data_IF_498396602640
#
_entry.id   IF_498396602640
#
_cell.length_a   1.000
_cell.length_b   1.000
_cell.length_c   1.000
_cell.angle_alpha   90.00
_cell.angle_beta   90.00
_cell.angle_gamma   90.00
#
_symmetry.space_group_name_H-M   'P 1'
#
loop_
_entity.id
_entity.type
_entity.pdbx_description
1 polymer ?
#
# COMPACT_ATOMS: atom_id res chain seq x y z
N UNK A 1 1.92 -12.57 -14.15
CA UNK A 1 2.78 -12.98 -13.22
C UNK A 1 3.29 -12.24 -11.81
N UNK A 2 3.53 -13.41 -10.81
CA UNK A 2 3.72 -12.55 -9.58
C UNK A 2 5.42 -12.04 -9.80
N UNK A 3 5.53 -10.69 -9.02
CA UNK A 3 6.80 -10.04 -8.84
C UNK A 3 7.36 -10.49 -6.91
N UNK A 4 8.34 -11.12 -7.06
CA UNK A 4 8.69 -11.51 -5.52
C UNK A 4 9.67 -10.51 -5.03
N UNK A 5 9.84 -9.76 -4.12
CA UNK A 5 10.70 -9.50 -3.54
C UNK A 5 11.34 -9.82 -2.29
N UNK A 6 12.29 -10.16 -1.97
CA UNK A 6 12.60 -10.72 -0.86
C UNK A 6 13.43 -9.62 -0.36
N UNK A 7 13.32 -9.96 1.45
CA UNK A 7 14.32 -9.22 2.41
C UNK A 7 14.88 -10.11 2.79
N UNK A 8 16.46 -9.38 2.83
CA UNK A 8 17.70 -10.29 3.71
C UNK A 8 16.91 -10.44 4.96
N UNK A 9 17.59 -11.33 5.91
CA UNK A 9 17.27 -11.76 7.10
C UNK A 9 18.02 -10.64 7.89
N UNK A 10 19.29 -10.47 7.76
CA UNK A 10 20.01 -9.36 8.65
C UNK A 10 18.92 -7.69 8.54
N UNK A 11 18.04 -7.49 7.39
CA UNK A 11 17.14 -6.72 7.78
C UNK A 11 16.18 -7.02 8.81
N UNK A 12 15.26 -7.86 8.34
CA UNK A 12 14.40 -8.69 9.65
C UNK A 12 14.72 -8.64 10.94
N UNK A 13 15.87 -8.88 11.41
CA UNK A 13 16.61 -8.81 12.46
C UNK A 13 17.16 -7.23 12.52
N UNK A 14 17.20 -6.70 11.94
CA UNK A 14 17.52 -5.32 12.26
C UNK A 14 16.10 -3.94 13.01
N UNK A 15 14.85 -4.97 12.02
CA UNK A 15 13.55 -4.26 12.09
C UNK A 15 13.15 -4.83 13.75
N UNK A 16 12.72 -3.68 14.68
CA UNK A 16 11.64 -3.61 15.95
C UNK A 16 10.84 -3.99 16.17
N UNK A 17 10.28 -4.76 15.29
CA UNK A 17 8.86 -5.39 15.05
C UNK A 17 9.02 -6.76 15.44
N UNK A 18 7.62 -7.85 15.97
CA UNK A 18 8.02 -8.67 16.27
C UNK A 18 7.39 -9.58 15.18
N UNK A 19 7.98 -10.56 14.64
CA UNK A 19 8.36 -11.67 13.48
C UNK A 19 7.09 -11.76 12.60
N UNK A 20 5.99 -11.97 13.72
CA UNK A 20 4.58 -12.22 13.12
C UNK A 20 3.66 -10.79 12.59
N UNK A 21 4.41 -9.77 12.60
CA UNK A 21 3.72 -8.64 12.07
C UNK A 21 4.19 -7.87 11.21
N UNK A 22 6.02 -8.28 11.27
CA UNK A 22 7.09 -7.52 10.48
C UNK A 22 6.16 -7.28 9.05
N UNK A 23 5.80 -8.38 8.45
CA UNK A 23 5.71 -8.93 7.29
C UNK A 23 4.22 -8.07 6.32
N UNK A 24 3.35 -7.66 7.49
CA UNK A 24 2.18 -7.20 7.02
C UNK A 24 2.41 -5.34 7.41
N UNK A 25 3.06 -5.12 8.54
CA UNK A 25 3.62 -3.52 8.66
C UNK A 25 4.40 -3.71 7.21
N UNK A 26 5.39 -4.38 7.05
CA UNK A 26 6.00 -4.15 5.55
C UNK A 26 5.18 -3.80 4.15
N UNK A 27 4.22 -4.60 4.20
CA UNK A 27 3.47 -4.37 2.63
C UNK A 27 2.47 -3.15 3.48
N UNK A 28 1.93 -2.49 4.19
CA UNK A 28 1.52 -1.66 4.82
C UNK A 28 2.23 -0.28 4.10
N UNK A 29 3.39 -0.17 4.96
CA UNK A 29 4.30 0.68 4.62
C UNK A 29 4.72 0.59 2.66
N UNK A 30 5.01 -0.13 2.11
CA UNK A 30 4.94 -0.24 1.13
C UNK A 30 3.92 0.34 0.02
N UNK A 31 2.81 -0.69 0.36
CA UNK A 31 1.50 0.49 0.18
C UNK A 31 1.31 2.12 0.09
N UNK A 32 1.19 2.37 1.41
CA UNK A 32 1.08 3.95 1.63
C UNK A 32 2.67 4.58 0.69
N UNK A 33 3.60 3.97 0.72
CA UNK A 33 4.62 4.34 -0.24
C UNK A 33 4.15 4.56 -1.61
N UNK A 34 3.51 3.84 -2.30
CA UNK A 34 3.51 3.85 -3.79
C UNK A 34 2.09 4.17 -3.78
N UNK A 35 1.57 4.63 -3.08
CA UNK A 35 -0.17 5.84 -2.82
C UNK A 35 0.43 7.12 -2.80
N UNK A 36 1.39 7.63 -2.11
CA UNK A 36 2.09 8.75 -2.17
C UNK A 36 2.62 9.15 -2.84
N UNK A 37 3.45 8.26 -3.92
CA UNK A 37 4.32 8.32 -5.03
C UNK A 37 3.08 8.79 -6.60
N UNK A 38 2.21 8.46 -6.44
CA UNK A 38 1.11 8.25 -7.15
C UNK A 38 1.33 7.18 -8.15
N UNK A 39 2.05 5.99 -7.64
CA UNK A 39 2.52 4.82 -8.94
C UNK A 39 1.51 4.13 -8.28
N UNK A 40 0.25 3.88 -7.54
CA UNK A 40 -0.68 3.26 -7.64
C UNK A 40 -1.95 3.49 -6.55
N UNK A 41 -3.22 3.59 -7.20
CA UNK A 41 -4.50 4.22 -6.97
C UNK A 41 -4.61 3.77 -5.03
N UNK A 42 -5.43 4.28 -4.60
CA UNK A 42 -6.09 3.95 -3.54
C UNK A 42 -6.70 2.32 -3.70
N UNK A 43 -7.35 2.11 -4.28
CA UNK A 43 -8.06 0.69 -4.59
C UNK A 43 -6.36 -0.41 -4.47
N UNK A 44 -5.97 -0.12 -5.65
CA UNK A 44 -4.60 -1.26 -5.20
C UNK A 44 -3.76 -0.99 -4.14
N UNK A 45 -3.18 0.25 -3.87
CA UNK A 45 -2.52 0.22 -2.51
C UNK A 45 -3.23 -0.28 -1.35
N UNK A 46 -4.62 -0.14 -1.03
CA UNK A 46 -5.07 -0.69 -0.21
C UNK A 46 -5.14 -2.31 0.31
N UNK A 47 -5.48 -3.13 -1.45
CA UNK A 47 -5.27 -4.17 -1.76
C UNK A 47 -3.89 -4.76 -1.07
N UNK A 48 -2.78 -4.19 -1.27
CA UNK A 48 -1.65 -4.54 -0.69
C UNK A 48 -1.16 -4.57 0.33
N UNK A 49 -1.72 -3.45 0.81
CA UNK A 49 -1.92 -3.49 2.77
C UNK A 49 -2.76 -4.26 3.62
N UNK A 50 -3.72 -4.98 2.85
CA UNK A 50 -4.54 -5.61 3.05
C UNK A 50 -5.57 -5.32 4.47
N UNK A 51 -5.81 -3.98 3.85
CA UNK A 51 -6.98 -3.21 5.56
C UNK A 51 -8.36 -2.50 4.68
N UNK A 52 -9.17 -2.40 5.24
CA UNK A 52 -10.33 -1.96 4.72
C UNK A 52 -10.05 -0.56 4.25
N UNK A 53 -11.09 0.14 3.55
CA UNK A 53 -11.26 1.51 2.86
C UNK A 53 -11.08 2.31 4.03
N UNK A 54 -11.86 2.52 5.10
CA UNK A 54 -11.37 3.44 6.66
C UNK A 54 -10.05 3.72 7.20
N UNK A 55 -9.99 2.42 7.23
CA UNK A 55 -8.42 2.08 8.13
C UNK A 55 -7.23 2.76 7.17
N UNK A 56 -7.58 2.13 5.84
CA UNK A 56 -6.62 3.58 4.90
C UNK A 56 -6.56 4.85 4.81
N UNK A 57 -8.17 5.39 4.76
CA UNK A 57 -8.19 6.75 5.21
C UNK A 57 -8.02 7.54 6.26
N UNK A 58 -7.84 6.50 7.38
CA UNK A 58 -7.44 6.82 8.36
C UNK A 58 -6.19 6.88 8.84
N UNK A 59 -5.23 6.25 8.27
CA UNK A 59 -3.54 5.86 8.25
C UNK A 59 -3.06 6.91 7.35
N UNK A 60 -3.97 7.29 6.27
CA UNK A 60 -3.32 8.95 5.46
C UNK A 60 -3.41 9.94 5.89
N UNK A 61 -4.31 10.17 7.22
CA UNK A 61 -4.51 10.80 7.74
C UNK A 61 -2.93 10.93 8.74
N UNK A 62 -3.04 10.24 9.78
CA UNK A 62 -2.31 9.71 10.85
C UNK A 62 -0.81 10.12 10.02
N UNK A 63 -0.24 9.79 8.76
CA UNK A 63 1.14 10.27 7.82
C UNK A 63 0.82 11.05 7.17
N UNK A 64 -0.27 12.41 7.57
CA UNK A 64 0.06 13.34 6.38
C UNK A 64 -0.13 13.31 5.08
N UNK A 65 -0.44 12.33 4.77
CA UNK A 65 -0.12 11.99 3.29
C UNK A 65 -1.50 12.11 2.85
N UNK A 66 -1.16 13.41 1.54
CA UNK A 66 -2.15 14.35 1.00
C UNK A 66 -3.40 13.34 0.79
N UNK A 67 -4.34 13.79 0.26
CA UNK A 67 -5.19 12.36 -0.74
C UNK A 67 -5.28 13.28 -2.11
N UNK A 68 -4.80 12.60 -3.15
CA UNK A 68 -4.95 12.92 -3.87
C UNK A 68 -6.19 12.37 -4.99
N UNK A 69 -6.84 13.42 -4.70
CA UNK A 69 -8.68 13.08 -5.17
C UNK A 69 -8.69 13.34 -6.69
N UNK A 70 -7.21 13.81 -7.10
CA UNK A 70 -7.56 13.83 -9.02
C UNK A 70 -7.83 13.04 -9.56
N UNK A 71 -8.69 13.03 -10.45
CA UNK A 71 -9.44 12.49 -11.95
C UNK A 71 -8.74 11.24 -12.36
N UNK A 72 -7.54 10.87 -11.79
CA UNK A 72 -6.63 9.92 -12.10
C UNK A 72 -7.23 8.63 -11.61
N UNK A 73 -7.20 8.46 -10.62
CA UNK A 73 -8.21 7.67 -9.20
C UNK A 73 -9.69 7.01 -10.45
N UNK A 74 -10.40 7.61 -10.85
CA UNK A 74 -11.45 7.00 -11.61
C UNK A 74 -11.22 6.95 -12.95
N UNK A 75 -10.16 7.16 -13.52
CA UNK A 75 -9.97 6.55 -15.22
C UNK A 75 -8.96 5.39 -14.93
N UNK A 76 -8.52 4.98 -13.59
CA UNK A 76 -7.53 3.77 -13.03
C UNK A 76 -8.30 2.75 -12.59
N UNK A 77 -9.32 3.07 -11.58
CA UNK A 77 -10.33 2.00 -11.09
C UNK A 77 -11.11 1.70 -12.80
N UNK A 78 -11.48 2.52 -13.55
CA UNK A 78 -12.46 1.95 -14.79
C UNK A 78 -11.24 1.39 -15.55
N UNK A 79 -10.20 1.15 -15.76
CA UNK A 79 -9.37 0.93 -16.45
C UNK A 79 -9.01 -0.99 -15.79
N UNK A 80 -8.95 -1.24 -14.74
CA UNK A 80 -9.03 -2.11 -14.02
C UNK A 80 -10.48 -2.85 -13.90
N UNK A 81 -11.44 -2.28 -13.74
CA UNK A 81 -12.65 -2.97 -14.30
C UNK A 81 -12.76 -3.52 -15.10
N UNK A 82 -12.37 -2.89 -16.56
CA UNK A 82 -12.06 -3.46 -18.02
C UNK A 82 -11.12 -4.18 -18.43
N UNK A 83 -10.29 -4.67 -17.32
CA UNK A 83 -9.19 -5.38 -17.65
C UNK A 83 -9.39 -7.13 -17.17
N UNK A 84 -10.47 -6.97 -16.65
CA UNK A 84 -11.41 -8.51 -16.09
C UNK A 84 -12.37 -8.64 -16.90
#
# INVERSE_FOLDING_TARGET
MPLILTIPDELIEAIKLPKGRLESELKKEFAFFLYKKGMATMGVARRLAGISKWEFIDSLGERKIERHYSKKELKEDQNYAKGH
#
